data_IF_723501958326
#
_entry.id   IF_723501958326
#
_cell.length_a   1.000
_cell.length_b   1.000
_cell.length_c   1.000
_cell.angle_alpha   90.00
_cell.angle_beta   90.00
_cell.angle_gamma   90.00
#
_symmetry.space_group_name_H-M   'P 1'
#
loop_
_entity.id
_entity.type
_entity.pdbx_description
1 polymer ?
#
# COMPACT_ATOMS: atom_id res chain seq x y z
N UNK A 1 20.76 5.36 5.48
CA UNK A 1 21.26 5.01 4.63
C UNK A 1 20.47 3.70 3.61
N UNK A 2 19.04 3.59 4.75
CA UNK A 2 17.98 2.52 4.47
C UNK A 2 17.03 3.14 3.28
N UNK A 3 16.25 4.64 3.56
CA UNK A 3 15.88 4.96 3.06
C UNK A 3 16.42 5.14 1.78
N UNK A 4 17.68 5.72 1.35
CA UNK A 4 18.65 5.58 0.20
C UNK A 4 18.03 4.25 -0.79
N UNK A 5 18.47 3.16 -0.61
CA UNK A 5 18.84 1.59 -0.69
C UNK A 5 17.20 1.57 -1.41
N UNK A 6 16.12 1.88 -0.71
CA UNK A 6 14.65 1.70 -0.66
C UNK A 6 14.03 3.04 -2.02
N UNK A 7 14.48 4.04 -2.15
CA UNK A 7 14.54 4.79 -2.91
C UNK A 7 15.08 4.59 -4.17
N UNK A 8 15.92 4.00 -4.40
CA UNK A 8 16.62 3.11 -5.43
C UNK A 8 16.51 2.08 -6.13
N UNK A 9 16.05 1.26 -5.28
CA UNK A 9 15.47 -0.28 -5.51
C UNK A 9 14.05 -0.96 -5.74
N UNK A 10 13.46 -0.46 -4.34
CA UNK A 10 12.00 -0.63 -4.64
C UNK A 10 10.84 -0.07 -6.28
N UNK A 11 11.70 0.47 -7.24
CA UNK A 11 10.84 0.85 -8.21
C UNK A 11 11.30 -0.41 -9.19
N UNK A 12 12.78 -0.39 -9.20
CA UNK A 12 13.35 -2.14 -10.42
C UNK A 12 12.53 -3.29 -9.46
N UNK A 13 12.14 -3.17 -8.60
CA UNK A 13 11.42 -4.56 -7.93
C UNK A 13 9.94 -4.82 -7.98
N UNK A 14 9.35 -3.55 -8.18
CA UNK A 14 8.30 -3.07 -8.94
C UNK A 14 7.53 -3.33 -10.22
N UNK A 15 8.17 -2.80 -10.92
CA UNK A 15 8.84 -2.93 -12.50
C UNK A 15 8.98 -4.56 -12.95
N UNK A 16 10.12 -4.96 -12.34
CA UNK A 16 10.26 -7.17 -12.57
C UNK A 16 8.81 -7.50 -12.42
N UNK A 17 7.83 -7.77 -11.03
CA UNK A 17 6.90 -8.45 -10.91
C UNK A 17 5.60 -7.57 -12.12
N UNK A 18 5.78 -6.40 -12.31
CA UNK A 18 4.81 -6.00 -12.89
C UNK A 18 4.69 -6.49 -14.23
N UNK A 19 5.99 -6.94 -14.89
CA UNK A 19 6.06 -7.48 -16.14
C UNK A 19 5.98 -8.93 -16.33
N UNK A 20 6.27 -9.11 -15.13
CA UNK A 20 6.11 -10.57 -15.02
C UNK A 20 4.77 -11.00 -15.11
N UNK A 21 4.14 -10.51 -14.11
CA UNK A 21 2.42 -10.79 -14.22
C UNK A 21 1.91 -10.33 -15.00
N UNK A 22 2.04 -9.31 -16.01
CA UNK A 22 1.80 -9.04 -17.60
C UNK A 22 1.41 -10.40 -18.76
N UNK A 23 3.40 -10.68 -18.53
CA UNK A 23 3.24 -11.57 -19.06
C UNK A 23 2.76 -13.03 -19.09
N UNK A 24 2.45 -13.44 -17.64
CA UNK A 24 1.87 -14.79 -17.25
C UNK A 24 0.25 -14.66 -17.27
N UNK A 25 -0.35 -13.33 -17.29
CA UNK A 25 -1.51 -13.02 -18.05
C UNK A 25 -2.03 -12.91 -19.53
N UNK A 26 -0.94 -12.43 -20.36
CA UNK A 26 -1.13 -12.76 -21.52
C UNK A 26 -1.28 -14.29 -22.23
N UNK A 27 0.01 -14.76 -21.34
CA UNK A 27 0.36 -16.99 -21.94
C UNK A 27 -1.34 -17.40 -21.12
N UNK A 28 -1.70 -16.88 -20.08
CA UNK A 28 -2.99 -17.78 -19.56
C UNK A 28 -4.07 -17.03 -20.39
N UNK A 29 -4.15 -15.37 -21.10
CA UNK A 29 -5.18 -15.66 -22.05
C UNK A 29 -4.99 -16.33 -23.49
N UNK A 30 -3.77 -16.21 -23.57
CA UNK A 30 -3.45 -17.24 -25.01
C UNK A 30 -4.01 -18.46 -25.05
N UNK A 31 -3.73 -19.28 -23.75
CA UNK A 31 -4.28 -20.87 -23.62
C UNK A 31 -5.74 -20.91 -23.69
N UNK A 32 -6.38 -19.76 -23.02
CA UNK A 32 -7.43 -19.66 -22.58
C UNK A 32 -8.64 -19.36 -24.40
N UNK A 33 -8.32 -18.82 -25.03
CA UNK A 33 -8.64 -18.62 -26.36
C UNK A 33 -7.69 -19.73 -27.03
N UNK A 34 -6.90 -20.34 -26.96
CA UNK A 34 -7.02 -21.82 -27.77
C UNK A 34 -7.45 -22.79 -27.03
N UNK A 35 -8.04 -23.11 -25.98
CA UNK A 35 -8.91 -23.37 -25.31
C UNK A 35 -10.75 -23.82 -25.61
N UNK A 36 -10.68 -22.51 -26.40
CA UNK A 36 -11.89 -21.73 -26.49
C UNK A 36 -12.67 -22.47 -27.79
N UNK A 37 -11.96 -23.55 -28.13
CA UNK A 37 -12.46 -24.07 -30.03
C UNK A 37 -13.17 -25.47 -29.22
N UNK A 38 -13.71 -25.46 -28.37
CA UNK A 38 -15.03 -26.86 -28.26
C UNK A 38 -16.14 -26.57 -27.29
N UNK A 39 -17.31 -26.90 -27.83
CA UNK A 39 -18.41 -27.11 -27.16
C UNK A 39 -19.60 -26.30 -26.90
N UNK A 40 -20.85 -26.19 -27.32
CA UNK A 40 -21.90 -25.49 -26.76
C UNK A 40 -22.39 -25.82 -25.67
N UNK A 41 -23.39 -25.23 -24.33
CA UNK A 41 -25.05 -25.23 -24.83
C UNK A 41 -25.13 -24.97 -22.89
N UNK A 42 -26.24 -23.89 -23.05
CA UNK A 42 -27.47 -23.50 -22.06
C UNK A 42 -27.48 -23.28 -20.37
N UNK A 43 -27.85 -21.99 -19.99
CA UNK A 43 -29.25 -21.86 -19.37
C UNK A 43 -29.32 -22.00 -18.03
N UNK A 44 -29.40 -21.41 -16.92
CA UNK A 44 -30.56 -21.05 -16.62
C UNK A 44 -30.58 -20.31 -15.25
N UNK A 45 -30.96 -18.94 -14.86
CA UNK A 45 -31.23 -18.14 -13.78
C UNK A 45 -32.07 -18.77 -12.54
N UNK A 46 -31.45 -17.96 -11.66
CA UNK A 46 -32.83 -17.51 -10.28
C UNK A 46 -32.40 -16.73 -9.66
N UNK A 47 -33.14 -15.81 -8.44
CA UNK A 47 -32.80 -14.42 -7.72
C UNK A 47 -32.89 -14.73 -5.94
N UNK A 48 -32.46 -13.82 -5.80
CA UNK A 48 -32.97 -13.06 -4.10
C UNK A 48 -31.96 -12.11 -3.94
N UNK A 49 -33.10 -10.63 -3.12
CA UNK A 49 -32.86 -9.78 -2.94
C UNK A 49 -32.96 -9.52 -1.26
N UNK A 50 -31.97 -8.58 -0.54
CA UNK A 50 -32.70 -7.35 0.07
C UNK A 50 -31.62 -6.39 1.47
N UNK A 51 -32.20 -5.59 0.87
CA UNK A 51 -30.84 -3.92 1.77
C UNK A 51 -30.54 -4.24 2.76
N UNK A 52 -30.04 -3.50 3.74
CA UNK A 52 -29.76 -1.90 3.67
C UNK A 52 -28.29 -1.44 4.21
N UNK A 53 -27.91 -0.43 3.29
CA UNK A 53 -27.04 0.63 4.00
C UNK A 53 -25.69 0.54 4.95
N UNK A 54 -24.47 0.78 4.67
CA UNK A 54 -24.10 2.20 5.31
C UNK A 54 -22.67 2.41 4.07
N UNK A 55 -22.73 3.73 3.49
CA UNK A 55 -22.48 4.43 2.71
C UNK A 55 -20.93 4.62 2.51
N UNK A 56 -19.89 3.88 2.03
CA UNK A 56 -18.40 4.44 1.37
C UNK A 56 -18.69 4.43 -0.09
N UNK A 57 -18.15 5.67 -0.23
CA UNK A 57 -18.16 6.12 -1.69
C UNK A 57 -16.58 5.39 -2.29
N UNK A 58 -16.82 4.24 -2.53
CA UNK A 58 -15.36 3.66 -3.33
C UNK A 58 -15.93 2.96 -4.87
N UNK A 59 -16.80 3.31 -5.10
CA UNK A 59 -17.27 1.73 -6.16
C UNK A 59 -17.53 1.41 -7.68
N UNK A 60 -16.85 3.18 -7.67
CA UNK A 60 -16.82 3.08 -9.22
C UNK A 60 -15.47 3.17 -10.19
N UNK A 61 -14.33 2.84 -9.19
CA UNK A 61 -13.16 2.59 -10.03
C UNK A 61 -13.03 1.23 -10.73
N UNK A 62 -13.48 0.14 -9.51
CA UNK A 62 -13.34 -1.34 -9.99
C UNK A 62 -13.92 -1.56 -11.02
N UNK A 63 -14.66 -1.11 -11.83
CA UNK A 63 -15.34 -1.61 -12.67
C UNK A 63 -15.09 -1.81 -14.04
N UNK A 64 -13.97 -0.44 -14.74
CA UNK A 64 -13.58 -0.33 -15.86
C UNK A 64 -12.41 -1.02 -15.89
N UNK A 65 -11.59 -1.81 -15.35
CA UNK A 65 -10.31 -2.73 -15.31
C UNK A 65 -10.20 -3.53 -14.31
N UNK A 66 -10.45 -4.32 -13.71
CA UNK A 66 -10.43 -4.73 -12.55
C UNK A 66 -9.21 -5.54 -12.72
N UNK A 67 -8.52 -6.00 -13.58
CA UNK A 67 -6.96 -6.94 -13.75
C UNK A 67 -6.21 -6.09 -13.31
N UNK A 68 -5.83 -5.02 -14.04
CA UNK A 68 -4.93 -3.85 -13.97
C UNK A 68 -4.39 -3.40 -12.80
N UNK A 69 -5.51 -3.21 -11.60
CA UNK A 69 -5.30 -2.60 -10.46
C UNK A 69 -5.16 -3.96 -9.55
N UNK A 70 -5.91 -5.04 -9.51
CA UNK A 70 -5.32 -6.52 -9.24
C UNK A 70 -3.65 -7.13 -9.48
N UNK A 71 -3.42 -7.08 -10.70
CA UNK A 71 -2.09 -7.15 -11.11
C UNK A 71 -1.02 -6.47 -10.66
N UNK A 72 -1.43 -5.06 -10.42
CA UNK A 72 -1.04 -3.77 -9.72
C UNK A 72 -0.15 -4.27 -8.47
N UNK A 73 -1.10 -4.55 -7.83
CA UNK A 73 -1.55 -4.35 -6.27
C UNK A 73 -0.93 -5.90 -5.62
N UNK A 74 -0.89 -6.82 -6.46
CA UNK A 74 0.39 -8.13 -6.54
C UNK A 74 1.59 -7.69 -6.72
N UNK A 75 2.11 -6.93 -7.42
CA UNK A 75 3.00 -6.46 -7.97
C UNK A 75 3.90 -5.40 -6.41
N UNK A 76 3.39 -4.38 -6.19
CA UNK A 76 3.18 -3.92 -5.26
C UNK A 76 3.50 -4.58 -3.28
N UNK A 77 2.53 -5.63 -3.21
CA UNK A 77 2.58 -6.38 -2.21
C UNK A 77 3.98 -7.60 -2.37
N UNK A 78 4.39 -7.92 -3.36
CA UNK A 78 5.57 -8.66 -3.94
C UNK A 78 7.15 -8.08 -3.97
N UNK A 79 6.91 -6.62 -4.32
CA UNK A 79 8.10 -6.00 -4.34
C UNK A 79 8.54 -5.69 -2.94
N UNK A 80 7.29 -5.39 -2.35
CA UNK A 80 7.81 -4.47 -0.78
C UNK A 80 8.34 -5.87 -0.23
N UNK A 81 7.67 -6.85 0.04
CA UNK A 81 8.02 -8.39 0.56
C UNK A 81 9.62 -8.71 0.44
N UNK A 82 10.00 -8.27 -1.43
CA UNK A 82 11.20 -8.70 -1.90
C UNK A 82 12.56 -7.39 -1.28
N UNK A 83 11.85 -6.25 -1.46
CA UNK A 83 12.52 -5.30 -0.80
C UNK A 83 12.94 -5.71 0.96
N UNK A 84 12.20 -5.28 1.57
CA UNK A 84 12.25 -5.87 3.26
C UNK A 84 13.02 -6.91 3.51
N UNK A 85 13.20 -8.21 2.51
CA UNK A 85 13.68 -8.84 2.94
C UNK A 85 15.07 -9.12 2.37
N UNK A 86 15.27 -8.30 1.53
CA UNK A 86 16.45 -8.13 0.88
C UNK A 86 17.21 -6.74 1.92
N UNK A 87 16.87 -6.23 2.30
CA UNK A 87 17.22 -5.41 3.49
C UNK A 87 17.42 -6.01 4.79
N UNK A 88 16.80 -6.91 5.20
CA UNK A 88 17.24 -8.34 6.37
C UNK A 88 18.78 -9.07 6.05
N UNK A 89 18.95 -9.12 4.84
CA UNK A 89 20.19 -9.42 4.11
C UNK A 89 21.27 -8.81 4.43
N UNK A 90 21.32 -7.38 4.34
CA UNK A 90 22.11 -6.20 4.22
C UNK A 90 23.33 -6.65 4.88
N UNK A 91 24.35 -6.74 4.78
CA UNK A 91 25.70 -6.68 5.86
C UNK A 91 26.31 -5.02 5.88
N UNK A 92 25.67 -4.38 5.47
CA UNK A 92 26.65 -3.21 4.81
C UNK A 92 26.26 -2.30 5.77
N UNK A 93 24.46 -2.14 5.88
CA UNK A 93 23.62 -0.89 6.70
C UNK A 93 23.18 -1.91 8.06
N UNK A 94 23.15 -1.09 8.77
CA UNK A 94 22.47 -1.24 9.73
C UNK A 94 20.64 -1.35 9.46
N UNK A 95 20.23 -2.31 8.94
CA UNK A 95 18.73 -2.36 9.09
C UNK A 95 17.60 -2.69 10.31
N UNK A 96 18.73 -3.15 11.09
CA UNK A 96 18.15 -3.69 12.61
C UNK A 96 17.60 -2.60 13.13
N UNK A 97 17.96 -1.61 13.39
CA UNK A 97 17.74 -0.45 14.17
C UNK A 97 17.44 1.17 13.27
N UNK A 98 17.63 0.88 11.92
CA UNK A 98 16.93 1.58 10.67
C UNK A 98 15.65 1.26 10.29
N UNK A 99 14.97 2.28 10.08
CA UNK A 99 14.26 1.56 9.00
C UNK A 99 13.77 2.94 8.19
N UNK A 100 13.03 2.88 7.13
CA UNK A 100 12.08 4.17 6.73
C UNK A 100 10.51 3.80 6.37
N UNK A 101 10.22 5.44 5.67
CA UNK A 101 8.69 5.13 5.20
C UNK A 101 8.68 4.57 3.89
N UNK A 102 7.75 4.70 2.71
CA UNK A 102 7.98 4.68 1.73
C UNK A 102 6.22 5.04 1.01
N UNK A 103 6.28 6.06 0.51
CA UNK A 103 5.01 6.80 -0.63
C UNK A 103 5.34 6.31 -1.66
N UNK A 104 4.97 5.16 -2.59
CA UNK A 104 5.50 5.01 -4.20
C UNK A 104 3.86 5.43 -4.76
N UNK A 105 3.94 5.63 -6.33
CA UNK A 105 2.93 5.72 -7.55
C UNK A 105 3.40 5.05 -8.43
N UNK A 106 2.87 4.52 -8.90
CA UNK A 106 2.49 3.74 -10.15
C UNK A 106 1.49 4.17 -11.53
N UNK A 107 1.82 5.26 -12.47
CA UNK A 107 0.47 5.97 -13.22
C UNK A 107 0.35 4.90 -14.68
N UNK A 108 -0.57 4.15 -14.94
CA UNK A 108 -0.76 3.41 -15.84
C UNK A 108 -1.72 4.02 -16.48
N UNK A 109 -1.66 5.43 -17.43
CA UNK A 109 -2.91 6.02 -18.67
C UNK A 109 -3.57 6.82 -17.43
N UNK A 110 -4.34 6.38 -17.07
CA UNK A 110 -5.25 7.38 -16.19
C UNK A 110 -5.19 6.40 -14.98
N UNK A 111 -5.22 5.42 -14.94
CA UNK A 111 -5.07 4.79 -13.61
C UNK A 111 -3.90 5.15 -12.25
N UNK A 112 -4.12 5.42 -11.12
CA UNK A 112 -2.79 5.95 -10.44
C UNK A 112 -3.08 5.14 -9.19
N UNK A 113 -2.43 3.73 -9.05
CA UNK A 113 -2.32 3.11 -7.68
C UNK A 113 -1.06 3.61 -7.13
N UNK A 114 -1.46 3.83 -5.80
CA UNK A 114 -0.45 4.73 -4.54
C UNK A 114 -0.45 3.04 -3.62
N UNK A 115 0.79 2.84 -3.28
CA UNK A 115 1.39 2.11 -1.92
C UNK A 115 1.90 2.71 -0.70
N UNK A 116 1.29 2.89 0.23
CA UNK A 116 2.26 3.15 1.24
C UNK A 116 2.28 2.68 2.37
N UNK A 117 3.74 2.47 3.13
CA UNK A 117 4.25 2.40 4.34
C UNK A 117 4.68 3.84 4.97
N UNK A 118 4.43 4.03 6.23
CA UNK A 118 4.64 5.00 7.05
C UNK A 118 3.62 5.78 7.13
N UNK A 119 3.78 7.13 7.34
CA UNK A 119 3.81 8.37 7.64
C UNK A 119 4.07 9.50 6.70
N UNK A 120 4.89 8.97 5.96
CA UNK A 120 5.05 10.13 4.52
C UNK A 120 3.53 10.07 3.44
N UNK A 121 3.08 10.71 3.03
CA UNK A 121 2.08 11.12 2.51
C UNK A 121 1.91 11.65 0.97
N UNK A 122 1.01 11.22 0.16
CA UNK A 122 0.83 11.54 -0.69
C UNK A 122 -0.23 12.29 -0.98
N UNK A 123 -0.89 13.49 -1.91
CA UNK A 123 -1.69 14.98 -1.79
C UNK A 123 -1.83 14.63 -3.22
N UNK A 124 -2.86 14.73 -3.85
CA UNK A 124 -3.43 15.25 -5.19
C UNK A 124 -4.05 16.84 -4.80
N UNK A 125 -3.99 17.44 -5.99
CA UNK A 125 -4.17 18.62 -5.97
C UNK A 125 -5.33 18.57 -7.53
N UNK A 126 -6.37 18.81 -7.34
CA UNK A 126 -7.70 18.91 -8.35
C UNK A 126 -8.12 19.70 -8.48
N UNK A 127 -8.51 20.46 -9.46
CA UNK A 127 -10.20 21.62 -9.40
C UNK A 127 -10.80 20.88 -8.87
N UNK A 128 -11.66 22.51 -8.75
CA UNK A 128 -13.13 22.43 -8.49
C UNK A 128 -13.75 22.85 -9.61
N UNK A 129 -15.24 23.07 -9.16
CA UNK A 129 -16.00 23.34 -10.18
C UNK A 129 -16.06 25.39 -10.18
N UNK A 130 -15.68 25.62 -9.53
CA UNK A 130 -15.33 26.95 -9.57
C UNK A 130 -13.01 27.28 -9.91
N UNK A 131 -12.97 26.62 -10.59
CA UNK A 131 -11.42 26.69 -10.75
C UNK A 131 -10.34 26.68 -9.53
N UNK A 132 -11.03 26.28 -8.54
CA UNK A 132 -9.99 26.47 -7.51
C UNK A 132 -9.70 25.22 -7.30
N UNK A 133 -8.33 25.40 -6.60
CA UNK A 133 -7.03 23.99 -5.83
C UNK A 133 -7.48 23.57 -5.18
N UNK A 134 -8.04 22.15 -4.62
CA UNK A 134 -8.47 21.51 -3.66
C UNK A 134 -7.62 20.32 -3.48
N UNK A 135 -7.23 20.14 -2.34
CA UNK A 135 -6.44 18.84 -2.09
C UNK A 135 -7.03 18.10 -1.66
N UNK A 136 -6.77 16.48 -2.04
CA UNK A 136 -7.26 15.14 -1.52
C UNK A 136 -6.16 14.67 -1.39
N UNK A 137 -6.65 14.00 -0.09
CA UNK A 137 -5.69 13.01 0.54
C UNK A 137 -5.85 11.69 -0.29
N UNK A 138 -4.57 10.67 -0.86
CA UNK A 138 -4.14 9.63 -1.89
C UNK A 138 -3.91 8.71 -0.46
N UNK A 139 -2.88 8.96 0.92
CA UNK A 139 -2.60 8.51 1.75
C UNK A 139 -3.10 8.41 2.94
N UNK A 140 -3.22 7.49 4.08
CA UNK A 140 -3.43 7.81 5.32
C UNK A 140 -2.25 7.78 6.11
N UNK A 141 -2.07 8.39 6.70
CA UNK A 141 -0.65 8.17 7.76
C UNK A 141 -0.98 7.09 8.73
N UNK A 142 -0.17 5.34 8.76
CA UNK A 142 -0.34 4.61 8.93
C UNK A 142 0.44 4.65 10.53
N UNK A 143 -0.16 5.48 11.66
CA UNK A 143 0.26 5.64 12.80
C UNK A 143 -0.36 4.08 13.79
N UNK A 144 0.33 3.89 15.00
CA UNK A 144 0.20 3.05 15.73
C UNK A 144 -1.44 2.56 16.53
N UNK A 145 -1.71 3.80 16.43
CA UNK A 145 -3.14 3.89 17.12
C UNK A 145 -4.38 3.46 16.14
N UNK A 146 -4.64 3.59 15.15
CA UNK A 146 -5.28 3.10 14.35
C UNK A 146 -5.48 2.16 14.42
N UNK A 147 -6.93 1.56 14.90
CA UNK A 147 -7.59 0.36 14.88
C UNK A 147 -7.04 -0.88 15.06
N UNK A 148 -6.69 -0.92 13.23
CA UNK A 148 -6.34 -2.05 12.73
C UNK A 148 -4.88 -2.08 13.11
N UNK A 149 -4.28 -1.36 12.88
CA UNK A 149 -2.65 -1.54 13.30
C UNK A 149 -2.47 -1.39 14.64
N UNK A 150 -3.30 -1.22 15.57
CA UNK A 150 -3.23 -1.47 17.25
C UNK A 150 -3.58 -2.52 17.77
N UNK A 151 -4.34 -3.08 17.02
CA UNK A 151 -4.96 -4.68 17.21
C UNK A 151 -3.71 -5.71 16.59
N UNK A 152 -3.28 -5.25 15.38
CA UNK A 152 -2.30 -5.99 15.21
C UNK A 152 -0.94 -6.43 15.80
N UNK A 153 -0.60 -4.81 16.52
CA UNK A 153 0.52 -4.97 17.01
C UNK A 153 0.61 -5.27 18.89
N UNK A 154 -1.02 -5.46 19.23
CA UNK A 154 -0.90 -6.22 20.76
C UNK A 154 -0.95 -7.44 20.29
N UNK A 155 -1.68 -8.30 19.31
CA UNK A 155 -1.59 -9.65 18.73
C UNK A 155 -0.53 -9.92 18.31
N UNK A 156 0.48 -9.31 18.32
CA UNK A 156 1.95 -9.80 18.15
C UNK A 156 2.99 -9.36 19.58
N UNK A 157 2.44 -9.15 20.45
CA UNK A 157 3.05 -9.10 22.08
C UNK A 157 3.49 -7.46 21.83
N UNK A 158 3.64 -6.55 21.06
CA UNK A 158 3.80 -5.17 21.18
C UNK A 158 2.75 -4.35 21.59
N UNK A 159 3.78 -3.21 22.51
CA UNK A 159 2.79 -2.22 22.92
C UNK A 159 2.75 -1.18 22.09
N UNK A 160 1.34 0.05 22.20
CA UNK A 160 0.81 1.34 21.68
C UNK A 160 0.52 2.02 22.65
N UNK A 161 1.64 3.11 22.74
CA UNK A 161 1.12 4.07 23.66
C UNK A 161 2.14 5.50 23.55
N UNK A 162 1.68 6.47 23.60
CA UNK A 162 2.27 7.87 23.67
C UNK A 162 3.34 8.07 24.79
N UNK A 163 4.11 8.44 24.87
CA UNK A 163 4.80 9.09 26.26
C UNK A 163 4.30 10.12 27.13
N UNK A 164 4.27 10.68 28.31
CA UNK A 164 3.94 11.46 28.80
C UNK A 164 4.11 12.91 28.52
N UNK A 165 5.41 13.00 27.96
CA UNK A 165 6.44 14.37 27.21
C UNK A 165 5.74 14.49 25.68
N UNK A 166 5.03 13.66 24.99
CA UNK A 166 4.46 13.81 23.79
C UNK A 166 3.12 12.95 23.82
N UNK A 167 2.15 13.65 24.70
CA UNK A 167 0.60 12.55 24.40
C UNK A 167 -0.02 12.56 22.87
N UNK A 168 0.38 13.18 21.99
CA UNK A 168 -0.15 13.39 20.84
C UNK A 168 0.12 12.06 20.11
N UNK A 169 1.87 11.46 20.29
CA UNK A 169 2.50 11.17 19.16
C UNK A 169 2.26 9.53 19.95
N UNK A 170 1.81 8.83 19.43
CA UNK A 170 1.60 7.08 19.23
C UNK A 170 2.68 6.38 19.15
N UNK A 171 3.19 5.57 19.79
CA UNK A 171 4.43 4.95 19.49
C UNK A 171 4.28 3.50 19.66
N UNK A 172 4.97 2.93 18.49
CA UNK A 172 5.52 1.12 18.61
C UNK A 172 6.59 1.11 19.52
N UNK A 173 5.90 -0.04 20.51
CA UNK A 173 7.30 -0.22 21.76
C UNK A 173 7.12 -2.06 21.60
N UNK A 174 8.53 -2.31 22.23
CA UNK A 174 8.83 -3.42 22.60
C UNK A 174 7.84 -4.00 23.79
N UNK A 175 8.02 -5.31 24.18
CA UNK A 175 6.96 -5.57 25.54
C UNK A 175 8.12 -5.22 26.73
N UNK A 176 7.82 -5.22 28.06
CA UNK A 176 8.73 -4.53 28.83
C UNK A 176 10.00 -3.44 28.62
N UNK A 177 9.71 -2.87 27.47
CA UNK A 177 10.61 -1.98 27.13
C UNK A 177 10.10 -0.46 27.02
N UNK A 178 10.59 0.46 27.51
CA UNK A 178 10.15 1.78 27.09
C UNK A 178 10.74 2.59 26.22
N UNK A 179 11.83 1.57 25.11
CA UNK A 179 12.80 2.22 24.21
C UNK A 179 13.21 1.08 23.45
N UNK A 180 13.44 1.52 22.21
CA UNK A 180 13.20 2.41 21.48
C UNK A 180 11.81 2.69 21.08
N UNK A 181 10.97 3.67 20.51
CA UNK A 181 9.66 3.66 20.24
C UNK A 181 9.79 4.36 18.88
N UNK A 182 8.76 3.36 18.04
CA UNK A 182 8.50 4.00 16.68
C UNK A 182 7.18 4.62 16.32
N UNK A 183 7.06 5.58 16.04
CA UNK A 183 6.11 6.78 15.49
C UNK A 183 4.95 6.08 14.57
N UNK A 184 5.41 5.04 14.05
CA UNK A 184 4.50 4.39 13.02
C UNK A 184 4.81 2.64 12.92
N UNK A 185 3.09 2.04 12.23
CA UNK A 185 2.82 1.03 12.68
C UNK A 185 3.64 0.31 11.30
N UNK A 186 4.18 1.22 10.24
CA UNK A 186 4.45 -0.10 8.90
C UNK A 186 6.08 0.62 8.56
N UNK A 187 6.62 0.01 8.12
CA UNK A 187 8.57 0.73 7.84
C UNK A 187 8.86 -0.71 6.65
N UNK A 188 10.11 -0.13 6.27
CA UNK A 188 10.90 -1.23 5.54
C UNK A 188 11.93 -0.58 6.82
N UNK A 189 12.51 -2.21 6.96
CA UNK A 189 13.87 -2.04 8.06
C UNK A 189 13.21 -1.88 9.70
N UNK A 190 13.77 -1.37 10.51
CA UNK A 190 13.54 -1.12 11.94
C UNK A 190 13.67 -2.89 12.21
N UNK A 191 13.79 -4.22 12.36
CA UNK A 191 13.68 -5.10 12.27
C UNK A 191 13.63 -5.62 14.01
N UNK A 192 14.14 -4.82 14.35
CA UNK A 192 14.23 -5.21 16.09
C UNK A 192 12.40 -5.27 16.57
N UNK A 193 11.55 -4.48 15.63
CA UNK A 193 9.77 -4.53 16.29
C UNK A 193 8.96 -5.72 15.20
N UNK A 194 9.77 -5.72 14.12
CA UNK A 194 8.57 -6.33 13.14
C UNK A 194 7.80 -7.65 14.04
N UNK A 195 8.92 -8.48 14.86
CA UNK A 195 8.05 -9.57 15.34
C UNK A 195 7.03 -9.35 16.72
N UNK A 196 7.04 -7.58 16.58
CA UNK A 196 5.70 -7.27 17.39
C UNK A 196 4.78 -6.23 17.14
N UNK A 197 4.84 -6.74 15.71
CA UNK A 197 3.59 -5.96 14.97
C UNK A 197 3.70 -4.88 13.63
N UNK A 198 5.80 -4.35 14.10
CA UNK A 198 5.49 -3.59 12.45
C UNK A 198 6.10 -4.29 11.33
N UNK A 199 5.22 -3.91 10.07
CA UNK A 199 4.91 -4.59 9.16
C UNK A 199 5.70 -3.70 7.64
N UNK A 200 6.32 -4.41 7.09
CA UNK A 200 6.40 -3.56 5.51
C UNK A 200 5.38 -3.83 4.65
N UNK A 201 4.32 -4.27 4.64
CA UNK A 201 3.13 -4.43 3.78
C UNK A 201 2.59 -3.13 3.45
N UNK A 202 2.34 -2.45 2.42
CA UNK A 202 1.62 -1.36 1.86
C UNK A 202 0.00 -1.10 1.84
N UNK A 203 -0.41 -0.14 2.78
CA UNK A 203 -1.75 0.09 2.05
C UNK A 203 -1.75 0.32 1.12
N UNK A 204 -2.37 -0.38 -0.07
CA UNK A 204 -2.71 0.14 -1.19
C UNK A 204 -4.04 0.78 -2.05
N UNK A 205 -4.21 1.82 -2.89
CA UNK A 205 -5.19 2.78 -3.04
C UNK A 205 -5.19 2.89 -4.89
N UNK A 206 -6.60 2.74 -5.37
CA UNK A 206 -6.19 2.84 -6.45
C UNK A 206 -7.48 4.42 -7.07
N UNK A 207 -7.06 4.96 -8.08
CA UNK A 207 -7.52 6.12 -8.70
C UNK A 207 -7.90 6.58 -10.02
N UNK A 208 -8.92 6.55 -10.73
CA UNK A 208 -9.01 6.56 -12.01
C UNK A 208 -8.52 8.15 -12.04
N UNK A 209 -7.50 8.93 -12.49
CA UNK A 209 -7.50 10.56 -13.05
C UNK A 209 -8.01 10.88 -13.53
N UNK A 210 -8.67 12.00 -13.31
CA UNK A 210 -9.49 12.71 -14.47
C UNK A 210 -8.81 14.33 -15.01
N UNK A 211 -9.24 14.95 -16.04
CA UNK A 211 -8.73 16.18 -16.32
C UNK A 211 -8.56 17.05 -15.49
N UNK A 212 -9.32 17.42 -14.09
CA UNK A 212 -9.59 18.32 -13.13
C UNK A 212 -8.35 17.97 -12.26
N UNK A 213 -7.49 16.34 -12.11
CA UNK A 213 -6.02 16.20 -11.62
C UNK A 213 -5.12 16.97 -12.38
N UNK A 214 -4.45 17.96 -11.17
CA UNK A 214 -3.70 18.97 -11.77
C UNK A 214 -2.01 18.36 -11.43
N UNK A 215 -1.92 17.75 -10.36
CA UNK A 215 -0.51 17.59 -9.57
C UNK A 215 -0.38 16.23 -8.47
N UNK A 216 0.66 16.15 -8.07
CA UNK A 216 0.90 14.78 -6.98
C UNK A 216 1.88 15.49 -6.18
N UNK A 217 1.79 15.94 -4.90
CA UNK A 217 2.89 16.12 -3.77
C UNK A 217 2.88 14.57 -3.18
N UNK A 218 4.48 14.50 -3.21
CA UNK A 218 5.24 13.39 -2.28
C UNK A 218 5.58 14.07 -1.56
N UNK A 219 5.21 14.03 -0.03
CA UNK A 219 6.14 14.37 1.00
C UNK A 219 6.78 13.81 2.08
N UNK A 220 7.79 13.46 2.68
CA UNK A 220 8.11 13.20 4.21
C UNK A 220 7.09 13.80 5.33
N UNK A 221 6.80 13.58 6.08
CA UNK A 221 6.38 14.12 7.57
C UNK A 221 7.18 15.59 7.91
N UNK A 222 8.52 15.88 7.67
CA UNK A 222 9.23 16.86 7.95
C UNK A 222 9.72 17.95 7.00
#
# INVERSE_FOLDING_TARGET
MVAKKVRDHLPLKLSAHWEVNISSEDVLREISLNTAGSVNSEETALISADKDSRASVDLDVTEKNPDIFKTLKESFLKAFKVMDRELRLHTNIDCFCSGTTAVTLVKQGPYLVVGNVGDSRAVLATRDKDNSLKAVQLTVDLKPNLPAEAERIRNCKGCVFALHDEPTVARVWLPNNDAPGLAMARAFGDFFLKDFGLISVPEISCRCLSEEDEFIVLATDG
#
